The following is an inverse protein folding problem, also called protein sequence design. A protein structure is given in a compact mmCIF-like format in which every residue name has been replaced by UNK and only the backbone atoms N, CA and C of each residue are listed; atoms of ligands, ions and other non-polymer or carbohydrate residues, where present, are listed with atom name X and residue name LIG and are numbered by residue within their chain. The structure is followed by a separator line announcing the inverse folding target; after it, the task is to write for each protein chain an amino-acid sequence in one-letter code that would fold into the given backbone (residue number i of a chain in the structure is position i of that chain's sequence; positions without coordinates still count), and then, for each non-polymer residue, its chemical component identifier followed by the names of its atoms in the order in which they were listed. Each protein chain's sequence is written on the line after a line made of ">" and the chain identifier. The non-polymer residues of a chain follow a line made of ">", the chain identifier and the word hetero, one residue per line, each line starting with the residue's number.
data_IF_224811228883
#
_entry.id   IF_224811228883
#
_cell.length_a   1.000
_cell.length_b   1.000
_cell.length_c   1.000
_cell.angle_alpha   90.00
_cell.angle_beta   90.00
_cell.angle_gamma   90.00
#
_symmetry.space_group_name_H-M   'P 1'
#
loop_
_entity.id
_entity.type
_entity.pdbx_description
1 polymer ?
#
# COMPACT_ATOMS: atom_id res chain seq x y z
N UNK A 1 5.66 -17.21 2.00
CA UNK A 1 4.32 -16.33 2.23
C UNK A 1 4.26 -15.27 3.26
N UNK A 2 5.02 -15.74 4.21
CA UNK A 2 4.95 -14.58 5.03
C UNK A 2 5.96 -13.70 5.45
N UNK A 3 6.58 -13.61 4.12
CA UNK A 3 7.22 -12.05 3.68
C UNK A 3 6.54 -10.62 3.46
N UNK A 4 5.48 -11.51 2.54
CA UNK A 4 4.28 -10.68 2.37
C UNK A 4 3.67 -9.46 3.26
N UNK A 5 3.35 -10.31 4.09
CA UNK A 5 2.89 -9.96 5.02
C UNK A 5 3.02 -8.42 5.92
N UNK A 6 4.67 -8.22 5.51
CA UNK A 6 5.47 -7.35 6.59
C UNK A 6 5.08 -6.00 5.48
N UNK A 7 5.45 -6.50 4.28
CA UNK A 7 5.77 -5.18 3.40
C UNK A 7 4.41 -4.37 3.49
N UNK A 8 2.90 -5.10 3.49
CA UNK A 8 1.60 -3.98 3.11
C UNK A 8 1.29 -3.66 4.69
N UNK A 9 1.78 -4.27 6.22
CA UNK A 9 1.40 -3.96 7.55
C UNK A 9 2.53 -2.41 8.20
N UNK A 10 3.45 -2.46 7.22
CA UNK A 10 4.20 -1.20 7.03
C UNK A 10 3.65 -0.12 6.10
N UNK A 11 2.92 -0.05 5.37
CA UNK A 11 2.52 0.70 3.84
C UNK A 11 1.51 1.92 4.68
N UNK A 12 0.33 1.42 5.97
CA UNK A 12 -0.61 1.95 6.58
C UNK A 12 -1.59 1.30 6.84
N UNK A 13 -1.44 0.66 8.19
CA UNK A 13 -3.14 0.75 8.90
C UNK A 13 -2.65 -0.46 10.22
N UNK A 14 -2.74 0.28 11.37
CA UNK A 14 -2.41 0.15 12.44
C UNK A 14 -0.87 -0.21 12.62
N UNK A 15 0.13 -0.15 13.18
CA UNK A 15 1.14 -0.66 14.17
C UNK A 15 0.47 -0.42 15.52
N UNK A 16 0.38 -2.34 16.09
CA UNK A 16 0.15 -2.10 17.64
C UNK A 16 1.27 -1.38 18.25
N UNK A 17 0.39 -0.07 19.33
CA UNK A 17 0.78 0.51 20.19
C UNK A 17 2.00 -0.57 21.20
N UNK A 18 3.11 -0.84 20.77
CA UNK A 18 3.95 -1.16 21.49
C UNK A 18 5.53 -0.33 21.09
N UNK A 19 5.77 0.94 22.06
CA UNK A 19 6.15 2.07 22.05
C UNK A 19 7.19 1.42 21.47
N UNK A 20 7.55 1.92 19.76
CA UNK A 20 8.78 2.37 19.12
C UNK A 20 9.30 3.75 19.42
N UNK A 21 10.51 4.33 20.02
CA UNK A 21 11.00 5.63 19.98
C UNK A 21 10.17 6.17 18.91
N UNK A 22 9.15 6.73 18.79
CA UNK A 22 8.79 7.40 17.42
C UNK A 22 9.90 9.06 17.67
N UNK A 23 11.00 9.02 16.76
CA UNK A 23 11.52 10.66 17.16
C UNK A 23 9.99 11.40 16.16
N UNK A 24 10.65 12.71 17.33
CA UNK A 24 9.13 12.90 16.65
C UNK A 24 9.12 13.55 15.26
N UNK A 25 7.69 13.85 15.00
CA UNK A 25 7.01 14.03 13.57
C UNK A 25 7.80 15.50 13.11
N UNK A 26 9.61 15.31 13.07
CA UNK A 26 10.11 16.70 12.32
C UNK A 26 9.76 16.00 10.92
N UNK A 27 9.63 17.14 10.03
CA UNK A 27 9.97 16.55 9.05
C UNK A 27 11.39 16.73 8.56
N UNK A 28 11.87 15.68 7.73
CA UNK A 28 13.38 15.70 7.34
C UNK A 28 13.83 17.05 7.20
N UNK A 29 15.46 17.43 7.33
CA UNK A 29 16.11 18.97 6.50
C UNK A 29 15.28 18.77 4.50
N UNK A 30 15.18 19.53 4.36
CA UNK A 30 15.23 20.02 3.12
C UNK A 30 16.10 20.00 2.54
N UNK A 31 16.28 18.63 1.37
CA UNK A 31 17.09 18.55 0.63
C UNK A 31 17.23 17.09 0.09
N UNK A 32 16.80 16.13 0.61
CA UNK A 32 16.58 14.73 0.14
C UNK A 32 16.00 13.85 -0.76
N UNK A 33 15.80 14.44 -2.66
CA UNK A 33 15.05 13.71 -3.19
C UNK A 33 15.52 12.01 -2.94
N UNK A 34 16.31 11.52 -2.58
CA UNK A 34 16.21 10.18 -2.41
C UNK A 34 15.45 9.47 -1.36
N UNK A 35 15.28 7.87 -1.70
CA UNK A 35 14.83 7.27 -0.39
C UNK A 35 15.40 7.02 0.49
N UNK A 36 15.50 7.25 2.18
CA UNK A 36 15.73 7.02 3.08
C UNK A 36 15.45 5.87 3.27
N UNK A 37 16.50 4.55 4.55
CA UNK A 37 16.00 3.61 4.35
C UNK A 37 15.62 3.69 6.10
N UNK A 38 14.23 2.87 6.21
CA UNK A 38 13.46 3.06 7.37
C UNK A 38 14.04 1.82 8.42
N UNK A 39 14.01 0.59 7.52
CA UNK A 39 13.75 -0.56 8.35
C UNK A 39 14.32 -1.83 7.30
N UNK A 40 15.33 -2.47 7.75
CA UNK A 40 15.12 -4.23 7.29
C UNK A 40 15.67 -4.92 7.91
N UNK A 41 14.96 -5.94 7.37
CA UNK A 41 14.44 -7.22 7.99
C UNK A 41 14.08 -8.41 7.21
N UNK A 42 15.52 -9.21 7.31
CA UNK A 42 15.64 -10.10 6.63
C UNK A 42 16.07 -9.42 4.99
N UNK A 43 14.82 -10.59 4.17
CA UNK A 43 14.95 -10.08 2.62
C UNK A 43 14.02 -8.52 2.32
N UNK A 44 13.43 -7.88 3.38
CA UNK A 44 12.65 -6.67 3.32
C UNK A 44 12.96 -5.66 3.70
N UNK A 45 13.21 -4.81 2.53
CA UNK A 45 13.81 -3.30 2.77
C UNK A 45 12.31 -2.27 3.26
N UNK A 46 12.36 -1.30 3.87
CA UNK A 46 11.50 -0.12 3.97
C UNK A 46 12.01 1.10 3.97
N UNK A 47 11.47 1.96 3.20
CA UNK A 47 12.24 2.99 3.03
C UNK A 47 11.60 4.33 2.73
N UNK A 48 11.52 5.54 2.98
CA UNK A 48 10.83 6.78 3.16
C UNK A 48 11.21 7.59 2.39
N UNK A 49 10.55 8.54 1.74
CA UNK A 49 10.57 9.78 1.38
C UNK A 49 9.88 11.05 2.05
N UNK A 50 9.94 12.19 1.73
CA UNK A 50 9.18 13.33 2.10
C UNK A 50 8.81 13.71 0.73
N UNK A 51 7.98 14.43 0.40
CA UNK A 51 7.42 14.90 -1.04
C UNK A 51 6.59 16.44 -0.63
N UNK A 52 6.97 17.25 -1.23
CA UNK A 52 5.74 18.57 -1.48
C UNK A 52 5.14 17.88 -2.17
N UNK A 53 3.71 18.04 -1.86
CA UNK A 53 2.35 17.68 -2.47
C UNK A 53 1.66 18.97 -2.60
N UNK A 54 1.57 20.09 -2.05
CA UNK A 54 1.56 20.88 -1.91
C UNK A 54 2.48 22.13 -1.76
N UNK A 55 2.31 23.83 -2.08
CA UNK A 55 3.27 24.88 -0.92
C UNK A 55 2.52 25.02 0.23
N UNK A 56 4.29 24.36 0.78
CA UNK A 56 4.00 24.26 2.58
C UNK A 56 3.57 22.86 2.99
N UNK A 57 2.98 21.73 2.07
CA UNK A 57 2.77 20.46 2.40
C UNK A 57 3.36 19.46 2.24
N UNK A 58 3.61 18.58 3.21
CA UNK A 58 4.91 17.59 2.69
C UNK A 58 3.67 16.02 2.92
N UNK A 59 4.24 15.30 2.17
CA UNK A 59 3.37 14.03 2.42
C UNK A 59 4.52 12.96 2.74
N UNK A 60 4.73 11.96 3.60
CA UNK A 60 5.53 10.78 3.16
C UNK A 60 5.11 9.69 2.32
N UNK A 61 6.04 9.40 1.60
CA UNK A 61 5.54 8.12 0.99
C UNK A 61 6.82 7.24 1.33
N UNK A 62 6.11 6.00 1.28
CA UNK A 62 6.93 4.91 1.44
C UNK A 62 7.35 3.95 0.35
N UNK A 63 7.91 3.41 0.64
CA UNK A 63 9.09 2.09 -0.25
C UNK A 63 9.05 1.08 0.40
N UNK A 64 8.64 -0.26 0.04
CA UNK A 64 9.30 -1.35 0.62
C UNK A 64 9.75 -2.44 -0.88
N UNK A 65 11.07 -3.20 -0.35
CA UNK A 65 11.12 -3.82 -1.63
C UNK A 65 11.92 -5.07 -1.02
N UNK A 66 11.20 -5.98 -1.59
CA UNK A 66 11.79 -7.76 -1.39
C UNK A 66 12.00 -8.32 -2.51
N UNK A 67 12.34 -9.99 -2.26
CA UNK A 67 11.76 -10.72 -3.66
C UNK A 67 10.70 -11.91 -2.75
N UNK A 68 9.77 -12.06 -3.51
CA UNK A 68 9.11 -12.93 -3.50
C UNK A 68 9.07 -14.68 -4.19
N UNK A 69 8.85 -15.55 -3.90
CA UNK A 69 8.96 -16.80 -4.28
C UNK A 69 8.13 -17.49 -5.21
N UNK A 70 7.63 -16.19 -6.13
CA UNK A 70 6.91 -16.62 -7.00
C UNK A 70 7.07 -15.76 -8.52
N UNK A 71 6.34 -15.99 -9.41
CA UNK A 71 6.25 -15.06 -10.90
C UNK A 71 5.69 -13.96 -10.85
N UNK A 72 5.77 -12.77 -11.61
CA UNK A 72 5.47 -11.47 -11.54
C UNK A 72 3.53 -11.77 -11.92
N UNK A 73 3.31 -12.76 -12.92
CA UNK A 73 2.29 -13.13 -13.36
C UNK A 73 1.29 -13.94 -11.93
N UNK A 74 1.84 -14.66 -11.39
CA UNK A 74 1.26 -15.12 -10.08
C UNK A 74 1.25 -14.33 -8.96
N UNK A 75 1.92 -13.18 -8.86
CA UNK A 75 1.60 -12.14 -7.91
C UNK A 75 0.46 -11.49 -8.72
N UNK A 76 0.22 -10.97 -9.37
CA UNK A 76 -0.78 -10.15 -10.42
C UNK A 76 -2.21 -11.32 -9.94
N UNK A 77 -2.11 -12.39 -10.38
CA UNK A 77 -3.42 -13.16 -9.55
C UNK A 77 -3.69 -13.36 -8.77
N UNK A 78 -2.58 -13.28 -7.33
CA UNK A 78 -2.90 -13.07 -6.29
C UNK A 78 -2.85 -11.32 -5.10
N UNK A 79 -3.09 -10.61 -6.70
CA UNK A 79 -3.17 -8.93 -6.17
C UNK A 79 -4.54 -8.92 -6.21
N UNK A 80 -5.12 -9.29 -7.67
CA UNK A 80 -6.48 -9.77 -8.21
C UNK A 80 -7.64 -10.46 -6.97
N UNK A 81 -6.99 -11.35 -6.39
CA UNK A 81 -7.93 -12.28 -5.77
C UNK A 81 -8.68 -11.62 -4.61
N UNK A 82 -9.64 -11.52 -4.90
CA UNK A 82 -10.48 -11.29 -3.64
C UNK A 82 -10.72 -12.26 -2.31
N UNK A 83 -10.54 -13.66 -2.95
CA UNK A 83 -10.50 -14.55 -2.07
C UNK A 83 -9.67 -14.46 -0.98
N UNK A 84 -8.60 -14.22 -1.51
CA UNK A 84 -6.83 -14.84 -1.01
C UNK A 84 -6.50 -12.72 -0.26
N UNK A 85 -6.98 -11.83 -0.28
CA UNK A 85 -6.73 -10.72 -0.26
C UNK A 85 -6.74 -10.77 2.01
N UNK A 86 -7.75 -11.23 2.54
CA UNK A 86 -7.67 -11.34 3.79
C UNK A 86 -6.29 -12.51 4.68
N UNK A 87 -5.92 -13.15 3.29
CA UNK A 87 -5.00 -13.82 4.05
C UNK A 87 -3.42 -13.44 3.97
N UNK A 88 -3.53 -12.25 3.15
CA UNK A 88 -2.28 -11.84 3.33
C UNK A 88 -2.02 -9.72 3.43
N UNK A 89 -3.24 -9.11 3.26
CA UNK A 89 -3.40 -8.04 4.21
C UNK A 89 -3.57 -8.14 5.71
N UNK A 90 -3.18 -7.19 6.09
CA UNK A 90 -3.34 -7.31 7.59
C UNK A 90 -4.26 -6.26 7.63
N UNK A 91 -5.12 -6.87 8.96
CA UNK A 91 -6.51 -5.92 9.19
C UNK A 91 -7.38 -6.31 8.41
N UNK A 92 -7.26 -6.37 7.00
CA UNK A 92 -8.58 -6.67 6.12
C UNK A 92 -9.63 -7.48 6.95
N UNK A 93 -11.01 -6.61 6.60
CA UNK A 93 -12.14 -7.42 7.06
C UNK A 93 -12.71 -7.52 5.47
N UNK A 94 -13.03 -7.30 4.77
CA UNK A 94 -13.46 -7.24 3.67
C UNK A 94 -12.65 -7.30 2.57
N UNK A 95 -12.58 -7.39 1.11
CA UNK A 95 -11.94 -7.07 0.00
C UNK A 95 -13.30 -7.51 -1.14
N UNK A 96 -12.95 -6.68 -2.32
CA UNK A 96 -14.24 -6.59 -2.90
C UNK A 96 -13.34 -6.04 -4.36
N UNK A 97 -13.48 -6.96 -5.80
CA UNK A 97 -13.28 -6.62 -7.04
C UNK A 97 -14.57 -6.03 -7.77
N UNK A 98 -15.12 -4.92 -7.99
CA UNK A 98 -16.35 -4.20 -8.14
C UNK A 98 -16.38 -4.30 -9.76
N UNK A 99 -15.13 -4.04 -10.70
CA UNK A 99 -14.84 -3.67 -12.07
C UNK A 99 -13.76 -4.72 -12.24
N UNK A 100 -13.63 -5.78 -13.51
CA UNK A 100 -11.96 -6.08 -13.49
C UNK A 100 -12.25 -6.15 -14.93
N UNK A 101 -11.07 -5.86 -15.30
CA UNK A 101 -10.80 -6.33 -17.35
C UNK A 101 -9.22 -6.52 -17.20
N UNK A 102 -8.83 -6.55 -18.31
CA UNK A 102 -6.82 -6.99 -18.83
C UNK A 102 -6.09 -5.70 -18.40
N UNK A 103 -6.79 -4.39 -18.44
CA UNK A 103 -5.83 -3.19 -18.41
C UNK A 103 -6.05 -2.90 -16.60
N UNK A 104 -7.20 -3.61 -16.11
CA UNK A 104 -6.87 -3.26 -14.45
C UNK A 104 -8.16 -3.57 -13.86
N UNK A 105 -8.25 -3.33 -12.44
CA UNK A 105 -9.36 -3.46 -11.90
C UNK A 105 -9.95 -2.67 -10.89
N UNK A 106 -11.29 -2.25 -9.91
CA UNK A 106 -11.79 -1.15 -9.12
C UNK A 106 -11.90 -2.14 -7.69
N UNK A 107 -11.04 -2.14 -6.89
CA UNK A 107 -11.02 -3.16 -5.37
C UNK A 107 -11.55 -1.97 -4.40
N UNK A 108 -12.70 -2.75 -3.82
CA UNK A 108 -13.23 -2.39 -2.61
C UNK A 108 -12.53 -2.84 -1.25
N UNK A 109 -11.61 -2.48 -0.29
CA UNK A 109 -11.24 -2.76 0.70
C UNK A 109 -11.53 -2.41 2.05
N UNK A 110 -11.84 -2.83 3.21
CA UNK A 110 -12.34 -2.32 4.29
C UNK A 110 -11.43 -3.24 5.72
N UNK A 111 -10.64 -2.49 6.19
CA UNK A 111 -10.03 -2.52 7.31
C UNK A 111 -10.54 -2.47 8.79
N UNK A 112 -10.44 -4.23 9.58
CA UNK A 112 -10.92 -3.92 10.91
C UNK A 112 -10.06 -3.55 11.85
N UNK A 113 -9.64 -2.47 12.49
CA UNK A 113 -8.74 -1.72 12.95
C UNK A 113 -9.06 -2.02 14.63
N UNK A 114 -7.61 -2.03 15.46
CA UNK A 114 -7.90 -2.73 17.00
C UNK A 114 -8.23 -0.78 17.06
N UNK A 115 -8.97 -0.65 18.41
CA UNK A 115 -9.33 0.23 19.61
C UNK A 115 -8.22 0.83 19.64
N UNK A 116 -8.12 2.08 19.33
CA UNK A 116 -8.95 2.95 19.61
C UNK A 116 -9.52 3.78 18.15
N UNK A 117 -9.07 3.27 17.17
CA UNK A 117 -8.56 3.50 15.70
C UNK A 117 -10.45 3.62 14.97
N UNK A 118 -10.88 3.95 14.29
CA UNK A 118 -11.84 3.47 13.58
C UNK A 118 -11.44 2.76 12.58
N UNK A 119 -12.60 2.19 11.96
CA UNK A 119 -12.21 0.85 10.95
C UNK A 119 -12.02 1.77 9.73
N UNK A 120 -11.37 1.53 8.71
CA UNK A 120 -10.86 1.99 7.21
C UNK A 120 -11.69 1.56 6.39
N UNK A 121 -11.80 2.30 5.28
CA UNK A 121 -12.24 1.73 3.91
C UNK A 121 -11.61 2.66 2.58
N UNK A 122 -11.28 1.95 1.68
CA UNK A 122 -10.84 2.60 0.90
C UNK A 122 -11.27 1.74 -0.74
N UNK A 123 -11.39 2.52 -1.88
CA UNK A 123 -11.53 2.09 -2.96
C UNK A 123 -10.47 2.55 -3.99
N UNK A 124 -9.83 1.27 -4.56
CA UNK A 124 -8.90 1.95 -5.55
C UNK A 124 -9.57 0.98 -6.76
N UNK A 125 -8.41 2.27 -7.52
CA UNK A 125 -8.51 1.93 -9.14
C UNK A 125 -7.54 1.60 -9.42
N UNK A 126 -7.18 0.11 -10.23
CA UNK A 126 -5.70 -0.29 -9.84
C UNK A 126 -5.72 -0.30 -11.92
N UNK A 127 -4.31 0.10 -12.21
CA UNK A 127 -4.22 0.06 -13.76
C UNK A 127 -2.85 -0.73 -14.43
N UNK A 128 -3.22 -1.78 -14.97
CA UNK A 128 -1.69 -2.77 -14.99
C UNK A 128 -0.80 -2.40 -16.72
N UNK A 129 0.49 -2.52 -16.35
CA UNK A 129 1.11 -2.40 -17.87
C UNK A 129 2.21 -2.89 -17.33
N UNK A 130 2.28 -4.01 -18.61
CA UNK A 130 3.52 -4.92 -18.74
C UNK A 130 4.40 -4.92 -19.55
N UNK A 131 5.64 -5.13 -19.23
CA UNK A 131 6.74 -5.40 -20.20
C UNK A 131 7.63 -6.03 -20.42
N UNK A 132 7.80 -6.64 -21.10
CA UNK A 132 9.33 -7.39 -21.15
C UNK A 132 9.15 -8.66 -19.86
N UNK A 133 7.85 -9.50 -19.50
CA UNK A 133 7.91 -9.89 -18.23
C UNK A 133 7.47 -9.50 -16.54
N UNK A 134 8.33 -7.82 -16.68
CA UNK A 134 8.33 -7.21 -15.96
C UNK A 134 6.46 -6.64 -15.49
N UNK A 135 5.60 -6.49 -14.72
CA UNK A 135 4.25 -6.07 -14.67
C UNK A 135 4.82 -4.56 -13.42
N UNK A 136 3.79 -3.35 -13.97
CA UNK A 136 4.12 -2.09 -13.51
C UNK A 136 2.55 -2.17 -13.07
N UNK A 137 1.88 -1.86 -11.58
CA UNK A 137 0.52 -2.41 -11.12
C UNK A 137 0.13 -0.76 -10.54
N UNK A 138 0.03 0.64 -11.27
CA UNK A 138 -0.41 1.68 -10.75
C UNK A 138 -2.09 1.75 -9.89
N UNK A 139 -1.74 2.26 -8.64
CA UNK A 139 -3.11 2.22 -7.65
C UNK A 139 -3.31 3.71 -7.43
N UNK A 140 -4.49 4.18 -7.63
CA UNK A 140 -5.31 5.37 -6.65
C UNK A 140 -6.34 5.37 -6.24
N UNK A 141 -6.69 6.09 -5.54
CA UNK A 141 -7.93 6.59 -4.72
C UNK A 141 -9.27 7.23 -5.97
N UNK A 142 -10.26 5.89 -5.70
CA UNK A 142 -11.49 6.65 -6.66
C UNK A 142 -12.49 6.70 -5.87
N UNK A 143 -13.56 6.95 -6.77
CA UNK A 143 -14.78 7.17 -6.20
C UNK A 143 -15.77 6.32 -6.69
N UNK A 144 -16.88 6.09 -6.74
CA UNK A 144 -17.92 4.89 -7.27
C UNK A 144 -19.20 4.87 -6.63
N UNK A 145 -20.19 5.10 -6.91
CA UNK A 145 -21.48 4.23 -6.52
C UNK A 145 -21.72 3.38 -6.32
N UNK A 146 -20.55 2.31 -6.49
CA UNK A 146 -21.00 1.13 -6.29
C UNK A 146 -20.45 0.68 -4.69
N UNK A 147 -19.79 1.35 -4.75
CA UNK A 147 -19.32 1.59 -2.69
C UNK A 147 -19.50 2.72 -2.17
N UNK A 148 -20.70 3.03 -1.72
CA UNK A 148 -20.83 4.29 -0.81
C UNK A 148 -20.47 4.62 0.24
N UNK A 149 -20.11 5.50 0.70
CA UNK A 149 -19.25 5.66 2.33
C UNK A 149 -20.26 4.79 3.67
N UNK A 150 -19.78 3.96 4.46
CA UNK A 150 -20.24 3.38 5.30
C UNK A 150 -20.43 4.29 6.65
N UNK A 151 -20.99 4.23 7.32
CA UNK A 151 -21.15 5.05 8.72
C UNK A 151 -20.38 4.17 10.11
N UNK A 152 -19.80 4.59 10.63
CA UNK A 152 -18.53 4.53 11.45
C UNK A 152 -17.47 3.90 10.87
N UNK A 153 -17.02 4.18 9.34
CA UNK A 153 -16.26 3.80 8.65
C UNK A 153 -15.36 4.95 8.15
N UNK A 154 -14.42 5.36 8.40
CA UNK A 154 -13.18 6.53 7.75
C UNK A 154 -12.95 5.96 6.10
N UNK A 155 -13.60 6.63 5.29
CA UNK A 155 -12.97 7.00 3.35
C UNK A 155 -11.65 7.24 3.80
N UNK A 156 -10.55 6.27 3.57
CA UNK A 156 -9.49 6.97 3.13
C UNK A 156 -9.44 7.42 1.10
N UNK A 157 -9.05 8.38 1.00
CA UNK A 157 -8.43 8.96 0.26
C UNK A 157 -7.53 9.58 0.14
N UNK A 158 -7.11 10.50 -1.49
CA UNK A 158 -5.61 10.77 -1.45
C UNK A 158 -4.65 9.78 -1.44
N UNK A 159 -4.88 8.09 -1.45
CA UNK A 159 -3.97 7.24 -1.32
C UNK A 159 -3.63 6.93 -2.98
N UNK A 160 -1.69 6.56 -3.24
CA UNK A 160 -1.78 6.42 -4.91
C UNK A 160 -0.59 5.66 -4.57
N UNK A 161 -0.23 4.90 -5.33
CA UNK A 161 1.07 3.92 -5.34
C UNK A 161 1.34 3.10 -6.59
N UNK A 162 2.28 1.98 -6.40
CA UNK A 162 2.24 1.05 -7.31
C UNK A 162 3.20 0.14 -7.30
N UNK A 163 2.68 -1.33 -7.34
CA UNK A 163 3.28 -2.12 -7.71
C UNK A 163 4.48 -2.20 -8.79
N UNK A 164 5.53 -2.46 -8.69
CA UNK A 164 6.28 -3.05 -9.50
C UNK A 164 7.15 -4.49 -9.34
N UNK A 165 7.16 -5.31 -10.42
CA UNK A 165 6.89 -6.60 -10.80
C UNK A 165 8.18 -7.33 -11.00
N UNK A 166 9.55 -7.56 -10.61
CA UNK A 166 9.95 -7.85 -11.79
C UNK A 166 10.86 -8.82 -11.62
N UNK A 167 10.85 -9.86 -12.82
CA UNK A 167 11.27 -11.47 -12.67
C UNK A 167 13.21 -11.39 -12.08
N UNK A 168 13.48 -12.36 -11.57
CA UNK A 168 14.47 -12.31 -11.33
C UNK A 168 14.58 -14.38 -11.27
N UNK A 169 15.87 -14.51 -11.21
CA UNK A 169 16.61 -16.38 -11.39
C UNK A 169 15.66 -17.09 -10.66
N UNK A 170 14.80 -18.39 -10.95
CA UNK A 170 14.28 -19.00 -10.00
C UNK A 170 12.74 -18.71 -9.99
N UNK A 171 12.31 -18.21 -11.24
CA UNK A 171 10.95 -18.16 -11.13
C UNK A 171 10.23 -17.40 -9.87
N UNK A 172 11.49 -16.60 -9.77
CA UNK A 172 11.09 -15.25 -8.51
C UNK A 172 10.91 -13.64 -9.03
N UNK A 173 10.40 -13.13 -8.16
CA UNK A 173 10.26 -11.66 -8.22
C UNK A 173 10.44 -10.77 -7.45
N UNK A 174 11.62 -9.70 -7.64
CA UNK A 174 11.46 -8.50 -7.16
C UNK A 174 10.54 -7.67 -7.14
N UNK A 175 10.07 -7.51 -6.03
CA UNK A 175 8.92 -6.41 -5.81
C UNK A 175 9.43 -5.35 -4.79
N UNK A 176 9.06 -4.00 -5.72
CA UNK A 176 8.82 -2.95 -5.18
C UNK A 176 7.82 -2.13 -5.42
N UNK A 177 7.13 -2.02 -3.79
CA UNK A 177 5.79 -1.66 -3.62
C UNK A 177 6.11 0.17 -3.26
N UNK A 178 5.29 1.17 -4.07
CA UNK A 178 5.46 2.22 -3.39
C UNK A 178 3.55 2.85 -3.40
N UNK A 179 3.60 3.52 -1.91
CA UNK A 179 2.30 4.17 -1.48
C UNK A 179 2.57 5.54 -1.02
N UNK A 180 1.73 6.59 -1.48
CA UNK A 180 1.20 7.84 -0.86
C UNK A 180 0.36 8.06 -0.24
N UNK A 181 -0.34 8.73 1.12
CA UNK A 181 -1.82 9.26 1.06
C UNK A 181 -1.14 10.60 0.89
N UNK A 182 -2.00 11.55 -0.27
CA UNK A 182 -1.80 12.97 -0.42
C UNK A 182 -2.77 13.83 0.42
N UNK A 183 -3.76 13.01 0.73
CA UNK A 183 -4.93 13.35 1.72
C UNK A 183 -5.13 13.76 3.27
N UNK A 184 -5.16 15.34 3.32
CA UNK A 184 -4.97 15.05 5.06
C UNK A 184 -5.89 14.49 5.84
N UNK A 185 -5.51 13.34 6.40
CA UNK A 185 -6.52 12.61 7.34
C UNK A 185 -6.37 13.67 8.75
N UNK A 186 -7.50 13.82 8.93
CA UNK A 186 -8.23 14.27 10.24
C UNK A 186 -7.78 13.32 11.03
N UNK A 187 -6.92 13.25 12.32
CA UNK A 187 -6.72 12.11 13.14
C UNK A 187 -7.74 12.66 14.41
N UNK A 188 -8.03 12.05 14.93
CA UNK A 188 -9.27 12.07 16.19
C UNK A 188 -7.95 13.11 17.37
N UNK A 189 -8.33 14.24 17.98
CA UNK A 189 -7.33 15.31 18.84
C UNK A 189 -7.72 13.82 20.55
#
# INVERSE_FOLDING_TARGET
>A
MKTLIIALSLAGLALPARELPIAPDAPPRAGTTGYELVKKQGQVALYERWLEVEPGRQARELKAEFIAPASPQALLELLRDESKALAWMRHAGACRILEDNDDGWLAYVRYDLPWPVSDQDCLLRYELHKNGGSAKLGFRSASDGKAPPRRGVKRMAGVSGAWLLEPVAGGRSKVSYTVITTERQRLPR
#
